data_IF_903772250948
#
_entry.id   IF_903772250948
#
_cell.length_a   1.000
_cell.length_b   1.000
_cell.length_c   1.000
_cell.angle_alpha   90.00
_cell.angle_beta   90.00
_cell.angle_gamma   90.00
#
_symmetry.space_group_name_H-M   'P 1'
#
loop_
_entity.id
_entity.type
_entity.pdbx_description
1 polymer ?
#
# COMPACT_ATOMS: atom_id res chain seq x y z
N UNK A 1 8.71 21.61 -25.97
CA UNK A 1 10.23 20.91 -26.09
C UNK A 1 10.06 19.42 -25.97
N UNK A 2 10.70 18.73 -27.75
CA UNK A 2 10.31 17.40 -27.97
C UNK A 2 11.40 16.81 -27.16
N UNK A 3 11.52 16.36 -25.80
CA UNK A 3 12.54 14.97 -25.54
C UNK A 3 12.81 14.08 -26.87
N UNK A 4 13.65 14.21 -26.41
CA UNK A 4 14.55 13.01 -27.57
C UNK A 4 14.03 11.37 -26.87
N UNK A 5 13.60 10.28 -27.51
CA UNK A 5 13.25 9.27 -26.65
C UNK A 5 14.43 9.11 -25.43
N UNK A 6 14.33 8.29 -24.26
CA UNK A 6 15.25 8.26 -23.65
C UNK A 6 15.48 6.64 -24.47
N UNK A 7 17.06 6.06 -24.90
CA UNK A 7 17.50 4.96 -24.68
C UNK A 7 17.29 4.12 -23.70
N UNK A 8 16.66 2.97 -23.92
CA UNK A 8 16.36 1.54 -23.06
C UNK A 8 18.29 1.46 -22.42
N UNK A 9 18.71 1.54 -20.67
CA UNK A 9 19.46 1.16 -20.37
C UNK A 9 19.34 -0.07 -18.69
N UNK A 10 19.87 -0.76 -19.25
CA UNK A 10 19.94 -1.71 -17.80
C UNK A 10 20.40 -0.74 -16.63
N UNK A 11 21.04 -0.25 -16.75
CA UNK A 11 21.78 0.23 -15.69
C UNK A 11 20.52 1.48 -14.79
N UNK A 12 20.33 2.27 -15.71
CA UNK A 12 18.98 3.06 -15.15
C UNK A 12 17.44 2.31 -14.46
N UNK A 13 17.46 0.86 -15.23
CA UNK A 13 16.25 -0.34 -14.68
C UNK A 13 16.96 -0.45 -13.07
N UNK A 14 18.17 -0.65 -12.81
CA UNK A 14 19.19 -1.04 -11.63
C UNK A 14 18.37 0.05 -11.05
N UNK A 15 19.46 1.52 -11.31
CA UNK A 15 18.90 2.46 -10.24
C UNK A 15 17.33 2.81 -10.31
N UNK A 16 16.38 2.53 -10.65
CA UNK A 16 14.64 2.59 -10.65
C UNK A 16 14.33 1.62 -9.19
N UNK A 17 15.65 0.56 -9.26
CA UNK A 17 15.27 -0.67 -7.92
C UNK A 17 15.29 -0.01 -6.68
N UNK A 18 16.95 1.04 -6.91
CA UNK A 18 17.25 1.35 -5.72
C UNK A 18 16.09 2.42 -5.04
N UNK A 19 15.79 3.23 -6.22
CA UNK A 19 14.75 4.18 -5.90
C UNK A 19 13.47 4.03 -4.98
N UNK A 20 13.14 2.97 -5.48
CA UNK A 20 11.55 1.62 -5.07
C UNK A 20 12.21 1.45 -3.59
N UNK A 21 13.07 0.91 -3.35
CA UNK A 21 13.87 0.24 -1.67
C UNK A 21 13.78 1.73 -1.28
N UNK A 22 14.30 2.95 -1.26
CA UNK A 22 14.50 3.87 -0.90
C UNK A 22 13.37 4.51 -0.31
N UNK A 23 11.86 4.11 -1.42
CA UNK A 23 11.07 4.76 -1.10
C UNK A 23 9.93 4.23 0.03
N UNK A 24 10.31 2.17 0.07
CA UNK A 24 9.61 1.99 1.04
C UNK A 24 9.79 2.16 2.16
N UNK A 25 11.39 2.71 2.33
CA UNK A 25 12.24 2.43 3.49
C UNK A 25 11.18 4.19 4.32
N UNK A 26 11.63 4.84 3.21
CA UNK A 26 10.83 6.17 3.90
C UNK A 26 9.53 6.07 4.11
N UNK A 27 8.97 5.28 3.47
CA UNK A 27 6.80 4.86 4.05
C UNK A 27 7.15 4.33 5.33
N UNK A 28 8.01 3.11 5.47
CA UNK A 28 7.79 2.55 6.92
C UNK A 28 8.46 3.04 8.01
N UNK A 29 9.43 4.24 7.52
CA UNK A 29 9.99 4.96 8.80
C UNK A 29 9.31 6.00 9.08
N UNK A 30 8.41 6.73 8.57
CA UNK A 30 7.84 8.09 8.45
C UNK A 30 6.48 8.12 8.80
N UNK A 31 5.60 6.90 8.40
CA UNK A 31 3.92 7.12 8.10
C UNK A 31 3.61 6.16 8.68
N UNK A 32 2.82 7.24 9.93
CA UNK A 32 2.37 6.26 10.90
C UNK A 32 0.79 5.36 10.27
N UNK A 33 0.32 5.20 9.60
CA UNK A 33 -0.87 4.29 8.80
C UNK A 33 -0.11 3.28 8.16
N UNK A 34 1.15 3.23 7.59
CA UNK A 34 2.37 2.34 6.65
C UNK A 34 2.72 1.57 8.27
N UNK A 35 3.06 1.80 8.97
CA UNK A 35 3.18 1.07 9.94
C UNK A 35 2.33 0.07 10.81
N UNK A 36 1.32 0.36 10.99
CA UNK A 36 0.21 -0.27 11.08
C UNK A 36 -0.31 -1.32 10.29
N UNK A 37 -0.16 -1.19 8.77
CA UNK A 37 -0.47 -1.68 8.48
C UNK A 37 0.22 -3.12 7.87
N UNK A 38 1.99 -2.12 8.36
CA UNK A 38 2.55 -3.98 8.19
C UNK A 38 2.72 -4.60 9.21
N UNK A 39 2.89 -4.10 10.18
CA UNK A 39 2.24 -4.60 11.68
C UNK A 39 1.09 -5.96 11.53
N UNK A 40 0.11 -4.91 11.25
CA UNK A 40 -1.17 -5.96 10.74
C UNK A 40 -0.61 -6.75 9.81
N UNK A 41 -0.03 -7.00 8.40
CA UNK A 41 0.11 -7.69 7.93
C UNK A 41 0.74 -8.77 8.18
N UNK A 42 1.95 -8.56 9.08
CA UNK A 42 2.98 -9.16 9.59
C UNK A 42 2.37 -10.42 10.27
N UNK A 43 1.35 -9.92 11.61
CA UNK A 43 0.70 -10.89 12.43
C UNK A 43 -0.57 -12.13 10.98
N UNK A 44 -1.33 -10.88 10.10
CA UNK A 44 -2.17 -11.75 9.27
C UNK A 44 -0.98 -13.08 8.47
N UNK A 45 -0.03 -12.81 7.93
CA UNK A 45 1.50 -13.36 7.49
C UNK A 45 1.18 -15.03 8.50
N UNK A 46 1.49 -14.50 9.79
CA UNK A 46 1.71 -15.34 10.70
C UNK A 46 1.07 -16.13 11.01
N UNK A 47 -0.20 -15.53 11.26
CA UNK A 47 -1.84 -16.51 11.22
C UNK A 47 -1.59 -16.97 10.14
N UNK A 48 -1.50 -16.85 8.78
CA UNK A 48 -1.88 -17.50 7.71
C UNK A 48 -0.86 -18.75 7.94
N UNK A 49 0.46 -19.12 8.23
CA UNK A 49 0.72 -20.00 8.38
C UNK A 49 0.64 -21.11 9.66
N UNK A 50 0.16 -20.91 10.92
CA UNK A 50 -0.11 -21.12 11.84
C UNK A 50 -1.42 -21.92 11.30
N UNK A 51 -2.51 -21.66 10.54
CA UNK A 51 -3.69 -21.84 10.22
C UNK A 51 -3.72 -22.69 9.10
N UNK A 52 -2.51 -22.69 8.41
CA UNK A 52 -1.72 -24.04 7.17
C UNK A 52 -3.07 -23.53 6.04
N UNK A 53 -3.08 -22.27 6.13
CA UNK A 53 -3.80 -21.83 4.60
C UNK A 53 -3.68 -22.71 2.99
N UNK A 54 -4.45 -22.82 2.45
CA UNK A 54 -4.58 -23.19 0.98
C UNK A 54 -3.96 -22.20 0.25
N UNK A 55 -3.55 -22.37 -0.99
CA UNK A 55 -2.75 -21.83 -2.32
C UNK A 55 -3.72 -20.67 -2.18
N UNK A 56 -4.82 -20.94 -2.81
CA UNK A 56 -5.75 -19.94 -3.05
C UNK A 56 -6.14 -18.61 -2.14
N UNK A 57 -5.93 -19.51 -0.95
CA UNK A 57 -6.47 -18.48 0.29
C UNK A 57 -5.11 -17.72 0.48
N UNK A 58 -3.79 -18.39 0.54
CA UNK A 58 -2.63 -17.55 0.71
C UNK A 58 -2.79 -16.64 -0.57
N UNK A 59 -3.06 -16.64 -2.02
CA UNK A 59 -3.19 -15.91 -2.92
C UNK A 59 -3.92 -14.47 -2.64
N UNK A 60 -5.36 -15.03 -1.92
CA UNK A 60 -6.38 -14.14 -1.49
C UNK A 60 -5.58 -13.33 0.17
N UNK A 61 -5.20 -13.44 0.83
CA UNK A 61 -4.52 -12.90 1.81
C UNK A 61 -3.19 -11.30 1.47
N UNK A 62 -2.12 -12.57 0.39
CA UNK A 62 -1.21 -11.68 -0.18
C UNK A 62 -1.76 -10.59 -1.02
N UNK A 63 -2.91 -10.46 -1.95
CA UNK A 63 -3.32 -9.79 -2.76
C UNK A 63 -3.85 -8.17 -1.76
N UNK A 64 -4.81 -8.49 -0.89
CA UNK A 64 -5.32 -7.49 -0.22
C UNK A 64 -3.88 -7.04 0.64
N UNK A 65 -3.29 -7.43 0.90
CA UNK A 65 -2.37 -7.05 1.94
C UNK A 65 -1.40 -6.06 1.06
N UNK A 66 -1.57 -6.36 0.14
CA UNK A 66 -0.40 -5.41 -1.12
C UNK A 66 -1.69 -4.39 -1.82
N UNK A 67 -2.68 -4.74 -1.51
CA UNK A 67 -3.74 -3.24 -2.33
C UNK A 67 -4.00 -2.50 -0.93
N UNK A 68 -3.89 -2.69 0.14
CA UNK A 68 -3.62 -2.33 1.49
C UNK A 68 -2.48 -0.99 1.21
N UNK A 69 -1.36 -2.03 1.36
CA UNK A 69 -0.02 -1.30 1.19
C UNK A 69 0.28 -0.56 0.38
N UNK A 70 -0.19 -0.71 -1.21
CA UNK A 70 0.00 0.04 -2.47
C UNK A 70 -0.74 1.45 -2.18
N UNK A 71 -1.71 1.10 -1.72
CA UNK A 71 -3.03 1.68 -1.77
C UNK A 71 -2.31 3.26 -0.79
N UNK A 72 -1.54 2.83 -0.15
CA UNK A 72 -1.43 3.52 1.28
C UNK A 72 -0.09 4.19 1.00
N UNK A 73 0.93 3.72 0.38
CA UNK A 73 2.09 4.27 -0.23
C UNK A 73 1.46 5.58 -1.49
N UNK A 74 0.77 5.41 -2.05
CA UNK A 74 0.04 6.34 -3.34
C UNK A 74 -0.74 7.42 -2.68
N UNK A 75 -0.96 6.90 -1.43
CA UNK A 75 -2.00 8.25 -0.57
C UNK A 75 -0.91 9.28 -0.29
N UNK A 76 -0.11 8.49 0.59
CA UNK A 76 0.99 9.33 1.57
C UNK A 76 1.92 10.31 0.05
N UNK A 77 2.24 10.00 -0.81
CA UNK A 77 2.82 10.29 -2.40
C UNK A 77 1.72 11.55 -2.64
N UNK A 78 0.68 11.46 -2.41
CA UNK A 78 -0.82 11.95 -2.93
C UNK A 78 -0.62 13.49 -2.11
N UNK A 79 -0.08 13.02 -0.60
CA UNK A 79 -0.35 14.13 0.62
C UNK A 79 0.43 14.72 0.49
N UNK A 80 1.91 14.56 0.32
CA UNK A 80 3.46 15.07 0.05
C UNK A 80 3.12 15.90 -1.17
N UNK A 81 2.61 15.55 -2.56
CA UNK A 81 2.46 16.75 -3.39
C UNK A 81 1.40 17.34 -3.02
N UNK A 82 0.64 17.06 -2.66
CA UNK A 82 -0.75 18.12 -2.13
C UNK A 82 -0.02 19.34 -1.24
N UNK A 83 0.55 19.10 -0.43
CA UNK A 83 1.23 19.93 0.41
C UNK A 83 2.17 20.97 -0.30
N UNK A 84 2.55 20.17 -1.07
CA UNK A 84 3.70 21.01 -1.75
C UNK A 84 3.02 22.20 -3.44
N UNK A 85 1.92 21.53 -3.53
CA UNK A 85 1.18 22.54 -4.31
C UNK A 85 0.19 23.54 -3.67
N UNK A 86 -0.15 23.75 -2.49
CA UNK A 86 -1.34 24.25 -1.53
C UNK A 86 -0.87 24.02 -0.13
N UNK A 87 0.21 24.70 0.22
CA UNK A 87 0.73 24.49 2.04
C UNK A 87 -0.91 25.20 2.54
N UNK A 88 -1.38 25.73 2.10
CA UNK A 88 -2.60 26.39 2.69
C UNK A 88 -4.41 25.66 2.57
N UNK A 89 -4.92 25.75 3.37
CA UNK A 89 -6.35 24.53 2.76
C UNK A 89 -7.14 25.59 1.44
N UNK A 90 -6.80 24.73 0.75
CA UNK A 90 -7.72 24.59 -0.49
C UNK A 90 -9.00 23.84 -0.74
N UNK A 91 -10.45 23.68 -1.25
CA UNK A 91 -11.34 23.19 -1.29
C UNK A 91 -10.98 22.15 -2.13
N UNK A 92 -10.92 22.55 -3.18
CA UNK A 92 -10.09 21.00 -4.81
C UNK A 92 -8.77 20.35 -3.76
N UNK A 93 -7.84 20.77 -3.29
CA UNK A 93 -6.89 19.87 -3.16
C UNK A 93 -7.31 19.16 -1.90
N UNK A 94 -8.18 19.33 -1.33
CA UNK A 94 -8.87 18.63 0.58
C UNK A 94 -9.71 17.60 -0.44
N UNK A 95 -10.47 18.08 -1.27
CA UNK A 95 -11.02 16.76 -2.20
C UNK A 95 -10.21 16.03 -2.83
N UNK A 96 -9.07 16.38 -3.35
CA UNK A 96 -7.82 15.34 -3.73
C UNK A 96 -7.04 14.13 -2.73
N UNK A 97 -7.00 15.11 -1.48
CA UNK A 97 -6.62 14.10 0.05
C UNK A 97 -7.51 13.17 0.24
N UNK A 98 -9.07 13.47 0.63
CA UNK A 98 -10.01 13.07 0.68
C UNK A 98 -10.59 11.36 -0.44
N UNK A 99 -10.03 11.92 -1.80
CA UNK A 99 -10.32 10.72 -2.63
C UNK A 99 -9.40 9.77 -2.55
N UNK A 100 -7.80 10.03 -1.86
CA UNK A 100 -6.81 9.09 -2.07
C UNK A 100 -7.14 8.43 -0.88
N UNK A 101 -7.53 9.20 0.21
CA UNK A 101 -7.79 8.08 1.84
C UNK A 101 -9.56 7.51 1.13
N UNK A 102 -9.93 7.55 0.25
CA UNK A 102 -10.89 7.12 0.07
C UNK A 102 -10.32 5.44 -0.47
N UNK A 103 -9.11 5.61 -1.52
CA UNK A 103 -8.73 4.59 -1.95
C UNK A 103 -8.54 3.77 -1.19
N UNK A 104 -7.57 4.10 0.20
CA UNK A 104 -7.03 2.98 1.04
C UNK A 104 -8.27 2.37 1.97
N UNK A 105 -9.66 3.42 2.28
CA UNK A 105 -10.45 2.67 3.08
C UNK A 105 -11.29 1.73 2.12
N UNK A 106 -11.48 1.55 0.78
CA UNK A 106 -12.08 0.96 0.35
C UNK A 106 -11.15 -0.35 0.05
N UNK A 107 -9.88 -0.59 -0.01
CA UNK A 107 -8.80 -1.29 -0.01
C UNK A 107 -8.80 -2.24 1.48
N UNK A 108 -8.65 -1.50 2.47
CA UNK A 108 -9.11 -1.50 3.79
C UNK A 108 -10.38 -2.69 4.17
N UNK A 109 -11.09 -2.30 3.56
CA UNK A 109 -12.69 -2.86 3.86
C UNK A 109 -12.71 -4.29 3.14
N UNK A 110 -11.83 -4.50 2.00
CA UNK A 110 -12.00 -5.58 1.28
C UNK A 110 -10.99 -6.40 2.43
N UNK A 111 -9.47 -5.87 2.59
CA UNK A 111 -8.71 -6.67 3.55
C UNK A 111 -9.64 -6.92 4.58
N UNK A 112 -10.22 -6.58 5.17
CA UNK A 112 -11.26 -6.59 6.49
C UNK A 112 -12.13 -8.20 6.34
N UNK A 113 -12.49 -7.50 5.03
CA UNK A 113 -13.59 -9.13 4.75
C UNK A 113 -12.87 -9.95 4.38
N UNK A 114 -12.47 -10.00 3.72
CA UNK A 114 -11.26 -11.30 2.87
C UNK A 114 -10.58 -12.54 4.17
N UNK A 115 -10.13 -11.49 5.19
CA UNK A 115 -9.89 -11.72 6.37
C UNK A 115 -10.50 -12.52 7.42
N UNK A 116 -11.64 -12.16 7.41
CA UNK A 116 -12.45 -12.52 8.18
C UNK A 116 -13.45 -13.72 7.38
N UNK A 117 -13.55 -13.88 6.34
CA UNK A 117 -13.87 -14.98 5.42
C UNK A 117 -12.76 -16.25 5.32
N UNK A 118 -11.93 -15.95 5.46
CA UNK A 118 -11.05 -17.07 5.88
C UNK A 118 -10.25 -17.39 7.21
N UNK A 119 -10.15 -16.02 8.32
CA UNK A 119 -9.63 -16.48 9.23
C UNK A 119 -10.47 -17.11 10.65
N UNK A 120 -12.00 -16.55 10.88
CA UNK A 120 -12.86 -17.05 11.22
C UNK A 120 -13.25 -18.14 11.40
N UNK A 121 -14.04 -18.69 10.10
CA UNK A 121 -13.54 -19.89 9.89
C UNK A 121 -12.82 -21.30 10.50
N UNK A 122 -11.69 -20.57 10.46
CA UNK A 122 -10.56 -21.93 10.54
C UNK A 122 -9.89 -21.42 12.37
N UNK A 123 -10.53 -20.51 12.81
CA UNK A 123 -10.40 -20.01 14.71
C UNK A 123 -11.42 -21.15 15.36
N UNK A 124 -13.17 -21.04 14.65
CA UNK A 124 -13.54 -21.23 15.53
C UNK A 124 -13.57 -22.86 15.14
N UNK A 125 -13.36 -23.72 13.99
CA UNK A 125 -13.47 -24.92 13.77
C UNK A 125 -12.03 -25.78 13.94
#
# INVERSE_FOLDING_TARGET
MDKEPQKFSIIDRIKSFKYAFHGLKQFFSYDHNGRVHLFAAIIAIGLSFYLKLSSLEWIAILGVISAVIVSEILNSAIEKLADVVSPAIHPKIKMVKDLAAAAVLVAAFLAVAVGAIIFIPKLLL
#
